data_IF_852970087332
#
_entry.id   IF_852970087332
#
_cell.length_a   1.000
_cell.length_b   1.000
_cell.length_c   1.000
_cell.angle_alpha   90.00
_cell.angle_beta   90.00
_cell.angle_gamma   90.00
#
_symmetry.space_group_name_H-M   'P 1'
#
loop_
_entity.id
_entity.type
_entity.pdbx_description
1 polymer ?
#
# COMPACT_ATOMS: atom_id res chain seq x y z
N UNK A 1 -12.30 15.34 -12.56
CA UNK A 1 -11.98 15.11 -10.91
C UNK A 1 -11.79 16.72 -10.40
N UNK A 2 -10.69 16.97 -10.42
CA UNK A 2 -9.38 18.25 -10.18
C UNK A 2 -9.58 19.47 -10.56
N UNK A 3 -10.44 19.28 -11.84
CA UNK A 3 -11.24 20.52 -12.39
C UNK A 3 -12.19 21.11 -12.21
N UNK A 4 -12.79 20.79 -10.99
CA UNK A 4 -13.76 20.98 -10.19
C UNK A 4 -13.84 21.69 -8.72
N UNK A 5 -12.24 21.62 -8.49
CA UNK A 5 -11.49 22.42 -7.18
C UNK A 5 -10.24 22.72 -7.69
N UNK A 6 -10.72 23.74 -7.34
CA UNK A 6 -9.47 24.98 -7.53
C UNK A 6 -8.48 24.79 -6.80
N UNK A 7 -7.10 24.80 -7.48
CA UNK A 7 -6.02 24.46 -6.33
C UNK A 7 -5.54 23.18 -5.89
N UNK A 8 -6.54 22.06 -6.78
CA UNK A 8 -6.36 20.56 -6.74
C UNK A 8 -5.43 20.11 -7.94
N UNK A 9 -4.64 19.20 -8.02
CA UNK A 9 -3.56 18.53 -9.11
C UNK A 9 -4.31 17.45 -8.99
N UNK A 10 -3.87 16.52 -10.32
CA UNK A 10 -3.99 14.99 -10.12
C UNK A 10 -3.17 13.91 -10.08
N UNK A 11 -2.91 13.55 -8.95
CA UNK A 11 -2.04 11.80 -9.51
C UNK A 11 -2.18 10.90 -9.67
N UNK A 12 -1.59 10.09 -11.37
CA UNK A 12 -2.28 9.51 -11.36
C UNK A 12 -1.47 8.29 -10.94
N UNK A 13 -2.17 6.79 -10.70
CA UNK A 13 -1.27 5.81 -10.50
C UNK A 13 -1.99 4.74 -11.97
N UNK A 14 -0.53 4.30 -12.50
CA UNK A 14 -0.60 3.52 -14.09
C UNK A 14 -0.49 2.18 -13.06
N UNK A 15 -1.93 2.10 -13.35
CA UNK A 15 -2.14 0.26 -12.62
C UNK A 15 -3.54 -0.04 -12.79
N UNK A 16 -3.42 -1.14 -13.84
CA UNK A 16 -4.71 -2.09 -14.26
C UNK A 16 -5.90 -2.25 -12.87
N UNK A 17 -7.09 -2.42 -12.99
CA UNK A 17 -8.15 -2.54 -11.82
C UNK A 17 -8.75 -1.29 -11.01
N UNK A 18 -9.36 -1.07 -9.55
CA UNK A 18 -10.48 -0.90 -8.92
C UNK A 18 -9.85 -0.47 -7.47
N UNK A 19 -9.35 -0.16 -7.10
CA UNK A 19 -8.77 1.36 -6.97
C UNK A 19 -7.04 1.38 -6.72
N UNK A 20 -6.51 2.99 -6.46
CA UNK A 20 -5.39 2.88 -6.48
C UNK A 20 -4.55 2.28 -5.60
N UNK A 21 -5.45 1.97 -3.76
CA UNK A 21 -5.14 1.11 -3.05
C UNK A 21 -4.56 -0.03 -3.29
N UNK A 22 -5.04 -0.81 -4.27
CA UNK A 22 -4.85 -2.28 -4.42
C UNK A 22 -3.48 -2.59 -5.32
N UNK A 23 -3.53 -1.44 -5.75
CA UNK A 23 -1.86 -2.32 -6.78
C UNK A 23 -0.99 -0.86 -5.75
N UNK A 24 0.06 -1.81 -4.86
CA UNK A 24 1.39 -0.77 -4.15
C UNK A 24 2.10 0.01 -5.10
N UNK A 25 2.29 1.08 -5.12
CA UNK A 25 3.01 2.02 -5.17
C UNK A 25 3.43 3.21 -4.43
N UNK A 26 5.21 2.48 -4.48
CA UNK A 26 5.50 3.58 -3.45
C UNK A 26 5.77 4.95 -3.84
N UNK A 27 5.93 5.07 -5.26
CA UNK A 27 5.34 6.56 -5.72
C UNK A 27 4.43 7.59 -5.19
N UNK A 28 3.14 6.23 -5.66
CA UNK A 28 1.55 7.35 -4.91
C UNK A 28 1.71 7.57 -3.33
N UNK A 29 2.15 6.86 -2.50
CA UNK A 29 2.42 6.99 -1.57
C UNK A 29 3.34 7.97 -0.71
N UNK A 30 4.24 8.09 -1.61
CA UNK A 30 5.44 9.62 -1.14
C UNK A 30 4.76 10.65 -1.17
N UNK A 31 3.77 10.79 -2.51
CA UNK A 31 3.24 11.98 -2.72
C UNK A 31 1.90 11.88 -1.97
N UNK A 32 1.08 11.07 -1.49
CA UNK A 32 -0.03 10.90 -0.60
C UNK A 32 0.35 11.34 0.75
N UNK A 33 1.71 10.55 1.36
CA UNK A 33 1.94 11.58 2.64
C UNK A 33 2.59 13.00 2.47
N UNK A 34 3.19 13.25 1.40
CA UNK A 34 3.51 14.75 1.25
C UNK A 34 2.43 15.89 1.48
N UNK A 35 1.02 14.90 0.89
CA UNK A 35 0.05 16.30 0.76
C UNK A 35 -0.07 16.27 2.46
N UNK A 36 -0.50 14.57 3.34
CA UNK A 36 -0.98 15.00 4.51
C UNK A 36 -0.31 15.73 5.27
N UNK A 37 1.02 15.30 5.31
CA UNK A 37 1.80 16.32 6.17
C UNK A 37 1.96 16.99 5.90
N UNK A 38 2.21 18.12 5.02
CA UNK A 38 2.98 19.24 4.37
C UNK A 38 2.25 19.72 3.48
N UNK A 39 0.69 19.80 3.73
CA UNK A 39 0.05 20.40 2.19
C UNK A 39 0.76 20.30 0.95
N UNK A 40 2.02 19.26 0.41
CA UNK A 40 2.47 19.80 -0.56
C UNK A 40 1.81 18.80 -1.81
N UNK A 41 2.22 19.39 -3.15
CA UNK A 41 1.08 19.01 -4.09
C UNK A 41 2.40 18.28 -4.72
N UNK A 42 1.98 17.33 -6.04
CA UNK A 42 2.68 16.78 -7.08
C UNK A 42 2.74 18.34 -8.38
N UNK A 43 3.94 18.00 -8.83
CA UNK A 43 3.65 18.43 -10.05
C UNK A 43 2.84 18.28 -11.23
N UNK A 44 2.29 19.29 -11.83
CA UNK A 44 0.89 18.45 -12.71
C UNK A 44 1.25 17.32 -14.15
N UNK A 45 0.04 15.92 -14.13
CA UNK A 45 0.44 15.56 -14.84
C UNK A 45 1.63 14.25 -14.48
N UNK A 46 1.81 14.39 -13.01
CA UNK A 46 2.62 12.87 -12.58
C UNK A 46 1.74 11.62 -12.82
N UNK A 47 2.56 10.61 -13.01
CA UNK A 47 1.80 9.49 -12.85
C UNK A 47 2.69 8.62 -12.64
N UNK A 48 2.54 7.89 -11.27
CA UNK A 48 2.78 7.02 -10.76
C UNK A 48 2.94 5.26 -11.39
N UNK A 49 4.21 4.68 -11.28
CA UNK A 49 3.87 3.49 -11.78
C UNK A 49 3.59 2.49 -10.50
N UNK A 50 3.70 0.97 -10.37
CA UNK A 50 3.60 -0.02 -9.04
C UNK A 50 4.47 -0.69 -9.26
N UNK A 51 4.91 -0.94 -8.22
CA UNK A 51 5.90 -1.60 -7.63
C UNK A 51 5.87 -2.97 -7.93
N UNK A 52 4.32 -3.30 -8.13
CA UNK A 52 4.47 -5.37 -8.01
C UNK A 52 2.99 -5.01 -9.09
N UNK A 53 2.93 -6.51 -10.04
CA UNK A 53 1.62 -6.39 -10.27
C UNK A 53 0.35 -6.94 -9.09
N UNK A 54 -0.89 -6.09 -9.38
CA UNK A 54 -2.08 -7.38 -8.53
C UNK A 54 -2.32 -8.37 -8.79
N UNK A 55 -2.21 -8.79 -9.94
CA UNK A 55 -2.10 -10.49 -10.12
C UNK A 55 -1.02 -10.84 -10.57
N UNK A 56 -1.06 -12.00 -9.13
CA UNK A 56 0.27 -13.12 -9.66
C UNK A 56 0.25 -13.26 -11.27
N UNK A 57 1.69 -13.74 -11.78
CA UNK A 57 1.69 -13.61 -13.23
C UNK A 57 1.64 -15.41 -13.20
N UNK A 58 0.72 -15.42 -14.48
CA UNK A 58 0.95 -17.23 -14.45
C UNK A 58 2.23 -17.82 -14.21
N UNK A 59 2.26 -18.67 -13.93
CA UNK A 59 3.55 -19.28 -13.38
C UNK A 59 3.36 -20.12 -15.01
N UNK A 60 5.05 -20.33 -15.15
CA UNK A 60 5.03 -21.17 -16.62
C UNK A 60 4.12 -22.46 -16.42
N UNK A 61 3.29 -23.17 -16.69
CA UNK A 61 2.93 -24.68 -16.69
C UNK A 61 3.97 -25.66 -16.78
N UNK A 62 4.63 -26.04 -15.03
CA UNK A 62 5.53 -26.90 -14.93
C UNK A 62 4.12 -27.69 -15.06
N UNK A 63 3.98 -29.47 -16.04
CA UNK A 63 2.84 -30.04 -15.96
C UNK A 63 2.46 -30.08 -14.20
N UNK A 64 1.43 -29.58 -13.93
CA UNK A 64 1.10 -29.70 -12.46
C UNK A 64 -0.19 -30.12 -12.50
N UNK A 65 -0.75 -31.89 -12.38
CA UNK A 65 -2.04 -32.48 -12.24
C UNK A 65 -3.11 -31.48 -12.38
N UNK A 66 -4.09 -31.39 -12.29
CA UNK A 66 -5.62 -31.05 -12.85
C UNK A 66 -6.19 -31.34 -11.18
N UNK A 67 -5.88 -30.88 -10.03
CA UNK A 67 -6.25 -31.10 -9.17
C UNK A 67 -5.53 -30.01 -7.83
N UNK A 68 -4.83 -28.77 -8.34
CA UNK A 68 -4.56 -28.02 -7.24
C UNK A 68 -5.64 -27.14 -6.81
N UNK A 69 -6.43 -27.24 -5.53
CA UNK A 69 -7.11 -25.63 -5.64
C UNK A 69 -6.85 -24.87 -5.59
N UNK A 70 -7.64 -23.46 -6.56
CA UNK A 70 -7.20 -22.43 -6.61
C UNK A 70 -7.02 -21.50 -5.11
N UNK A 71 -6.32 -20.91 -4.54
CA UNK A 71 -6.33 -20.06 -3.86
C UNK A 71 -7.54 -19.19 -3.83
N UNK A 72 -8.68 -18.80 -3.02
CA UNK A 72 -9.22 -18.43 -2.80
C UNK A 72 -8.91 -16.11 -2.93
N UNK A 73 -9.15 -15.48 -3.51
CA UNK A 73 -9.10 -13.87 -3.96
C UNK A 73 -9.02 -13.18 -2.66
N UNK A 74 -9.13 -13.90 -1.28
CA UNK A 74 -8.84 -12.70 0.11
C UNK A 74 -8.38 -13.53 0.91
N UNK A 75 -7.64 -14.23 1.05
CA UNK A 75 -6.69 -14.50 1.62
C UNK A 75 -5.37 -13.29 1.61
N UNK A 76 -5.45 -12.79 2.54
CA UNK A 76 -4.52 -11.68 2.52
C UNK A 76 -2.97 -12.23 2.63
N UNK A 77 -2.00 -11.69 2.03
CA UNK A 77 -0.54 -11.77 2.00
C UNK A 77 -0.71 -12.61 3.27
N UNK A 78 -0.02 -14.07 3.39
CA UNK A 78 0.00 -14.60 4.70
C UNK A 78 1.17 -14.20 5.72
N UNK A 79 1.49 -14.72 6.95
CA UNK A 79 2.38 -13.85 7.11
C UNK A 79 4.05 -13.64 6.87
N UNK A 80 3.85 -12.48 6.66
CA UNK A 80 5.46 -12.41 5.99
C UNK A 80 6.52 -13.08 7.12
N UNK A 81 7.36 -14.03 6.36
CA UNK A 81 8.20 -14.79 7.39
C UNK A 81 9.14 -13.35 8.03
N UNK A 82 8.96 -13.33 9.43
CA UNK A 82 9.72 -12.64 10.71
C UNK A 82 10.84 -12.58 10.35
N UNK A 83 10.96 -11.40 9.66
CA UNK A 83 12.10 -10.92 9.17
C UNK A 83 12.79 -10.44 10.99
N UNK A 84 13.65 -11.55 11.46
CA UNK A 84 14.17 -11.44 13.01
C UNK A 84 14.69 -9.72 13.55
N UNK A 85 15.38 -9.03 12.31
CA UNK A 85 15.77 -7.80 12.22
C UNK A 85 14.61 -6.88 12.72
N UNK A 86 13.58 -6.85 12.26
CA UNK A 86 12.61 -6.57 12.12
C UNK A 86 11.45 -6.67 12.73
N UNK A 87 11.59 -7.57 13.83
CA UNK A 87 11.11 -7.64 14.90
C UNK A 87 11.66 -6.90 16.11
N UNK A 88 12.80 -6.66 15.93
CA UNK A 88 13.55 -6.27 16.79
C UNK A 88 12.96 -4.91 16.73
N UNK A 89 13.26 -3.96 15.58
CA UNK A 89 13.17 -2.84 15.45
C UNK A 89 11.53 -2.39 15.53
N UNK A 90 10.77 -3.26 15.49
CA UNK A 90 9.22 -3.10 15.87
C UNK A 90 8.97 -3.10 17.59
N UNK A 91 9.81 -4.02 18.30
CA UNK A 91 9.86 -4.07 19.80
C UNK A 91 10.55 -2.52 20.00
N UNK A 92 12.02 -2.17 19.27
CA UNK A 92 12.48 -0.70 19.81
C UNK A 92 11.79 0.41 19.44
N UNK A 93 10.80 0.54 18.88
CA UNK A 93 9.91 1.29 17.82
C UNK A 93 8.58 1.46 19.41
N UNK A 94 8.09 0.28 19.37
CA UNK A 94 6.62 -0.10 20.18
C UNK A 94 7.25 0.38 21.50
N UNK A 95 8.76 0.38 22.36
CA UNK A 95 8.65 0.96 23.26
C UNK A 95 9.29 2.51 23.45
N UNK A 96 10.11 2.49 22.46
CA UNK A 96 10.15 4.27 22.15
C UNK A 96 8.71 5.12 22.04
N UNK A 97 8.32 4.90 21.14
CA UNK A 97 7.18 5.49 20.66
C UNK A 97 5.64 5.11 21.11
N UNK A 98 5.32 6.11 22.91
CA UNK A 98 4.33 5.86 23.88
C UNK A 98 3.08 6.53 22.63
N UNK A 99 2.33 5.97 22.11
CA UNK A 99 0.82 6.87 21.65
C UNK A 99 0.11 7.22 22.88
N UNK A 100 0.17 8.31 23.05
CA UNK A 100 -0.52 8.65 24.45
C UNK A 100 -2.01 8.51 23.91
N UNK A 101 -2.27 7.62 25.52
CA UNK A 101 -3.73 7.08 25.15
C UNK A 101 -4.83 8.19 25.34
N UNK A 102 -5.98 8.28 23.69
CA UNK A 102 -7.07 9.27 24.38
C UNK A 102 -7.63 9.24 25.85
N UNK A 103 -7.66 10.65 26.19
CA UNK A 103 -7.90 11.00 27.69
C UNK A 103 -9.70 10.79 27.59
N UNK A 104 -9.96 10.21 26.66
CA UNK A 104 -11.60 9.79 26.12
C UNK A 104 -11.86 8.08 26.90
N UNK A 105 -11.05 7.44 26.95
CA UNK A 105 -10.85 6.49 26.95
C UNK A 105 -11.15 5.81 28.67
N UNK A 106 -11.03 6.82 29.58
CA UNK A 106 -11.49 6.80 31.15
C UNK A 106 -12.94 7.21 31.59
N UNK A 107 -13.67 5.41 31.55
CA UNK A 107 -14.77 5.25 32.15
C UNK A 107 -14.26 3.91 32.52
#
# INVERSE_FOLDING_TARGET
>A
MAKGFPGSVVLTQDSPGHCSIAAPSSCSQRYIRDYFMHGTLPKEGIVCPVDSPIFPQPQPRAAVDAGAPQQPLGKGRGPVPSDPEMSDVLERLRKSFRVPSPLWLGI
#
